data_IF_398112014595
#
_entry.id   IF_398112014595
#
_cell.length_a   1.000
_cell.length_b   1.000
_cell.length_c   1.000
_cell.angle_alpha   90.00
_cell.angle_beta   90.00
_cell.angle_gamma   90.00
#
_symmetry.space_group_name_H-M   'P 1'
#
loop_
_entity.id
_entity.type
_entity.pdbx_description
1 polymer ?
#
# COMPACT_ATOMS: atom_id res chain seq x y z
N UNK A 1 11.98 -42.33 15.48
CA UNK A 1 12.92 -40.72 15.31
C UNK A 1 12.29 -39.62 15.29
N UNK A 2 12.60 -38.62 16.39
CA UNK A 2 12.39 -37.30 15.94
C UNK A 2 13.04 -36.55 15.51
N UNK A 3 12.48 -35.84 14.70
CA UNK A 3 13.13 -34.98 13.72
C UNK A 3 12.91 -33.79 14.08
N UNK A 4 14.13 -33.39 15.07
CA UNK A 4 14.63 -32.37 15.70
C UNK A 4 14.53 -31.32 14.56
N UNK A 5 13.52 -30.77 13.99
CA UNK A 5 13.47 -29.11 13.18
C UNK A 5 13.97 -28.26 13.52
N UNK A 6 15.67 -28.72 13.71
CA UNK A 6 16.62 -27.51 14.30
C UNK A 6 16.36 -26.25 12.99
N UNK A 7 15.14 -25.37 13.64
CA UNK A 7 14.46 -24.43 12.52
C UNK A 7 15.70 -23.31 12.93
N UNK A 8 16.31 -23.04 11.95
CA UNK A 8 16.98 -21.95 12.11
C UNK A 8 16.26 -20.48 12.00
N UNK A 9 16.62 -19.80 13.49
CA UNK A 9 16.14 -18.43 13.65
C UNK A 9 16.42 -17.60 12.30
N UNK A 10 15.81 -16.41 11.78
CA UNK A 10 15.99 -15.18 11.02
C UNK A 10 16.61 -14.59 11.58
N UNK A 11 18.06 -13.91 11.43
CA UNK A 11 19.35 -13.17 11.33
C UNK A 11 19.44 -12.61 10.37
N UNK A 12 20.25 -11.32 10.63
CA UNK A 12 21.23 -10.46 9.71
C UNK A 12 22.36 -11.35 9.86
N UNK A 13 22.52 -11.17 8.28
CA UNK A 13 24.20 -12.42 7.48
C UNK A 13 25.20 -11.60 7.83
N UNK A 14 25.01 -10.06 7.95
CA UNK A 14 26.16 -9.45 8.20
C UNK A 14 25.92 -8.79 9.84
N UNK A 15 27.13 -8.29 10.29
CA UNK A 15 27.41 -7.34 11.73
C UNK A 15 26.90 -5.92 11.24
N UNK A 16 26.02 -5.47 12.22
CA UNK A 16 25.28 -4.28 12.86
C UNK A 16 25.89 -3.03 11.98
N UNK A 17 27.68 -2.99 12.10
CA UNK A 17 28.64 -1.65 11.62
C UNK A 17 28.41 -1.99 10.15
N UNK A 18 28.51 -2.90 9.52
CA UNK A 18 28.48 -3.26 8.21
C UNK A 18 27.29 -3.27 7.66
N UNK A 19 26.09 -3.44 8.60
CA UNK A 19 24.74 -3.16 7.64
C UNK A 19 24.55 -1.57 7.61
N UNK A 20 24.81 -0.91 8.79
CA UNK A 20 24.84 0.39 8.83
C UNK A 20 25.84 1.19 7.37
N UNK A 21 26.86 0.60 7.14
CA UNK A 21 27.94 0.93 5.91
C UNK A 21 26.99 0.76 4.59
N UNK A 22 26.41 -0.56 4.34
CA UNK A 22 25.54 -0.62 3.45
C UNK A 22 24.49 0.00 3.06
N UNK A 23 23.77 0.14 3.92
CA UNK A 23 22.38 1.00 4.16
C UNK A 23 22.54 2.91 4.43
N UNK A 24 23.22 3.27 3.56
CA UNK A 24 23.67 4.94 4.08
C UNK A 24 22.78 5.80 3.67
N UNK A 25 21.69 5.32 3.00
CA UNK A 25 20.58 6.33 3.19
C UNK A 25 19.37 6.35 4.20
N UNK A 26 19.60 7.38 5.16
CA UNK A 26 18.92 7.45 6.55
C UNK A 26 17.51 7.82 5.99
N UNK A 27 16.59 7.33 7.08
CA UNK A 27 15.32 7.69 7.25
C UNK A 27 15.23 8.17 8.54
N UNK A 28 14.61 9.68 9.11
CA UNK A 28 14.17 9.14 10.57
C UNK A 28 12.78 9.28 10.29
N UNK A 29 12.03 8.61 11.49
CA UNK A 29 10.71 8.89 12.20
C UNK A 29 10.20 9.83 12.57
N UNK A 30 9.47 10.73 11.86
CA UNK A 30 8.76 11.87 11.37
C UNK A 30 7.87 12.02 12.39
N UNK A 31 6.96 11.09 12.03
CA UNK A 31 5.50 10.78 13.08
C UNK A 31 5.15 9.73 13.32
N UNK A 32 4.78 8.78 14.45
CA UNK A 32 3.88 7.49 14.86
C UNK A 32 2.96 7.93 15.20
N UNK A 33 1.73 7.00 14.64
CA UNK A 33 0.58 7.41 15.74
C UNK A 33 0.39 5.69 15.53
N UNK A 34 -0.57 5.04 16.44
CA UNK A 34 -1.50 3.99 16.57
C UNK A 34 -3.42 4.57 15.92
N UNK A 35 -3.74 3.80 15.20
CA UNK A 35 -4.90 4.20 15.03
C UNK A 35 -5.60 3.78 15.88
N UNK A 36 -5.51 2.66 16.78
CA UNK A 36 -6.66 2.11 17.37
C UNK A 36 -6.00 1.69 18.66
N UNK A 37 -6.02 1.82 20.05
CA UNK A 37 -5.47 1.21 21.25
C UNK A 37 -5.73 -0.66 21.25
N UNK A 38 -6.57 -0.87 20.00
CA UNK A 38 -6.65 -2.96 19.97
C UNK A 38 -5.42 -2.73 18.56
N UNK A 39 -4.44 -3.96 18.45
CA UNK A 39 -4.04 -4.06 17.56
C UNK A 39 -4.89 -4.54 16.32
N UNK A 40 -4.99 -3.94 15.54
CA UNK A 40 -5.75 -3.56 14.21
C UNK A 40 -5.10 -4.01 12.90
N UNK A 41 -5.18 -4.89 11.67
CA UNK A 41 -4.32 -4.96 10.71
C UNK A 41 -4.89 -3.58 9.58
N UNK A 42 -3.32 -2.99 9.09
CA UNK A 42 -4.33 -1.72 7.96
C UNK A 42 -3.23 -2.12 6.70
N UNK A 43 -4.16 -2.96 5.64
CA UNK A 43 -3.85 -3.69 4.99
C UNK A 43 -3.95 -2.57 3.33
N UNK A 44 -4.26 -2.06 3.68
CA UNK A 44 -4.87 -0.28 2.45
C UNK A 44 -4.82 0.99 3.12
N UNK A 45 -3.73 1.73 2.40
CA UNK A 45 -3.85 2.97 2.35
C UNK A 45 -3.70 4.04 1.82
N UNK A 46 -4.06 5.15 1.35
CA UNK A 46 -4.03 6.28 0.93
C UNK A 46 -3.59 7.83 0.73
N UNK A 47 -2.24 8.39 0.19
CA UNK A 47 -2.22 9.34 0.85
C UNK A 47 -2.04 10.36 -0.18
N UNK A 48 -2.81 11.82 -0.15
CA UNK A 48 -2.97 12.79 -1.37
C UNK A 48 -1.95 13.70 -1.54
N UNK A 49 -1.94 14.59 -2.12
CA UNK A 49 -0.81 15.74 -2.67
C UNK A 49 -0.09 16.37 -1.31
N UNK A 50 -1.57 16.65 -0.38
CA UNK A 50 -1.12 17.48 1.06
C UNK A 50 -0.59 16.92 2.22
N UNK A 51 -0.21 15.66 1.71
CA UNK A 51 -0.02 14.54 3.05
C UNK A 51 -1.33 14.16 3.94
N UNK A 52 -2.49 13.96 3.47
CA UNK A 52 -3.35 13.77 4.16
C UNK A 52 -3.22 12.08 3.66
N UNK A 53 -3.55 11.40 4.70
CA UNK A 53 -3.65 9.75 4.37
C UNK A 53 -4.69 9.21 5.20
N UNK A 54 -5.10 8.34 4.09
CA UNK A 54 -6.23 7.93 5.14
C UNK A 54 -6.47 6.28 4.66
N UNK A 55 -6.46 5.89 6.22
CA UNK A 55 -6.28 4.04 6.12
C UNK A 55 -7.74 4.04 6.17
N UNK A 56 -7.89 2.14 5.83
CA UNK A 56 -8.83 1.92 6.00
C UNK A 56 -8.84 0.54 7.32
N UNK A 57 -9.84 0.72 7.91
CA UNK A 57 -9.66 -0.03 9.01
C UNK A 57 -10.77 -1.56 9.06
N UNK A 58 -10.47 -2.30 9.77
CA UNK A 58 -11.39 -3.57 9.78
C UNK A 58 -13.05 -3.55 10.28
N UNK A 59 -12.54 -2.64 11.06
CA UNK A 59 -14.17 -2.21 11.57
C UNK A 59 -15.39 -1.20 10.20
N UNK A 60 -15.20 -1.42 9.12
CA UNK A 60 -15.40 -0.85 7.69
C UNK A 60 -15.28 0.46 7.86
N UNK A 61 -14.61 1.08 8.98
CA UNK A 61 -14.37 2.76 8.90
C UNK A 61 -13.48 3.25 8.24
N UNK A 62 -13.18 4.55 7.91
CA UNK A 62 -11.55 4.93 6.86
C UNK A 62 -11.20 6.43 8.51
N UNK A 63 -10.17 6.27 8.73
CA UNK A 63 -9.25 7.20 9.46
C UNK A 63 -8.65 7.90 8.37
N UNK A 64 -9.00 9.38 8.62
CA UNK A 64 -7.94 10.32 7.62
C UNK A 64 -7.20 11.34 8.73
N UNK A 65 -5.87 11.09 8.69
CA UNK A 65 -4.92 11.95 9.55
C UNK A 65 -4.05 12.88 8.73
N UNK A 66 -3.51 14.28 8.99
CA UNK A 66 -3.05 14.98 8.38
C UNK A 66 -1.41 15.35 9.28
N UNK A 67 -0.53 15.00 7.95
CA UNK A 67 0.71 15.08 8.32
C UNK A 67 1.22 16.90 8.29
N UNK A 68 0.85 17.23 10.14
CA UNK A 68 1.53 18.44 10.55
C UNK A 68 2.83 18.57 10.86
N UNK A 69 3.92 18.65 10.21
CA UNK A 69 5.65 19.02 10.47
C UNK A 69 5.84 17.36 10.81
N UNK A 70 5.83 17.15 12.41
CA UNK A 70 6.21 15.87 12.73
C UNK A 70 5.33 15.50 13.17
N UNK A 71 4.03 15.32 13.03
CA UNK A 71 2.69 15.03 14.17
C UNK A 71 1.81 14.60 13.06
N UNK A 72 1.06 13.34 13.36
CA UNK A 72 -0.42 13.42 12.16
C UNK A 72 -1.54 13.67 13.43
N UNK A 73 -2.42 14.67 12.71
CA UNK A 73 -3.42 14.90 13.53
C UNK A 73 -4.34 13.97 13.10
N UNK A 74 -5.25 13.54 13.72
CA UNK A 74 -6.55 13.02 13.10
C UNK A 74 -7.94 14.22 12.53
N UNK A 75 -8.08 14.01 10.97
CA UNK A 75 -9.09 14.95 10.64
C UNK A 75 -10.48 14.36 10.74
N UNK A 76 -10.32 13.56 10.10
CA UNK A 76 -11.84 12.71 10.80
C UNK A 76 -12.35 11.07 10.27
N UNK A 77 -13.58 10.58 10.73
CA UNK A 77 -13.90 9.36 10.59
C UNK A 77 -15.08 9.21 10.08
N UNK A 78 -14.39 8.51 8.76
CA UNK A 78 -15.61 7.92 7.74
C UNK A 78 -16.43 6.88 8.12
N UNK A 79 -17.49 7.04 8.44
CA UNK A 79 -18.62 5.55 8.62
C UNK A 79 -19.68 5.44 7.57
N UNK A 80 -20.23 4.42 6.95
CA UNK A 80 -20.95 4.04 6.50
C UNK A 80 -21.14 2.91 5.19
N UNK A 81 -20.00 2.21 5.22
CA UNK A 81 -19.79 1.04 4.63
C UNK A 81 -20.13 -0.54 5.48
N UNK A 82 -21.50 -1.42 4.96
CA UNK A 82 -21.98 -2.14 5.87
C UNK A 82 -21.29 -3.50 5.97
N UNK A 83 -20.26 -3.52 5.00
CA UNK A 83 -19.37 -4.72 4.91
C UNK A 83 -17.84 -4.66 4.72
N UNK A 84 -17.06 -5.07 3.95
CA UNK A 84 -15.41 -5.12 4.43
C UNK A 84 -15.04 -3.98 3.11
N UNK A 85 -14.54 -2.73 3.83
CA UNK A 85 -13.73 -2.15 2.80
C UNK A 85 -13.05 -2.85 2.22
N UNK A 86 -12.47 -2.35 0.94
CA UNK A 86 -11.64 -3.47 -0.15
C UNK A 86 -10.37 -2.33 -0.46
N UNK A 87 -11.19 -1.04 -0.43
CA UNK A 87 -9.56 -0.15 -1.10
C UNK A 87 -10.36 1.01 -1.03
N UNK A 88 -9.46 2.32 -0.76
CA UNK A 88 -9.33 3.91 -0.12
C UNK A 88 -8.94 4.13 -1.24
N UNK A 89 -9.07 5.43 -1.86
CA UNK A 89 -7.98 6.56 -2.76
C UNK A 89 -8.15 7.92 -2.69
N UNK A 90 -7.59 8.86 -2.46
CA UNK A 90 -7.97 10.31 -2.80
C UNK A 90 -7.94 10.33 -4.01
N UNK A 91 -8.65 11.41 -4.20
CA UNK A 91 -8.78 12.45 -5.76
C UNK A 91 -7.47 12.68 -6.10
N UNK A 92 -6.94 12.62 -7.05
CA UNK A 92 -6.03 12.99 -7.83
C UNK A 92 -6.12 14.92 -8.01
N UNK A 93 -6.95 15.12 -8.08
CA UNK A 93 -7.97 16.92 -8.66
C UNK A 93 -7.62 17.23 -7.36
N UNK A 94 -8.88 16.76 -6.39
CA UNK A 94 -9.04 17.51 -4.88
C UNK A 94 -9.01 16.86 -3.69
N UNK A 95 -7.82 17.17 -3.07
CA UNK A 95 -7.30 16.67 -2.08
C UNK A 95 -8.20 16.41 -0.75
N UNK A 96 -9.05 16.98 -0.72
CA UNK A 96 -10.08 16.77 0.12
C UNK A 96 -10.95 15.32 -0.13
N UNK A 97 -10.68 15.17 -1.44
CA UNK A 97 -12.26 14.11 -1.58
C UNK A 97 -11.45 12.73 -1.72
N UNK A 98 -12.35 11.78 -1.01
CA UNK A 98 -11.83 10.75 -0.86
C UNK A 98 -12.92 9.28 -1.74
N UNK A 99 -12.24 8.43 -2.26
CA UNK A 99 -13.31 7.42 -2.99
C UNK A 99 -12.84 6.37 -1.78
N UNK A 100 -13.55 5.06 -1.77
CA UNK A 100 -13.87 4.01 -0.97
C UNK A 100 -14.71 3.06 -1.67
N UNK A 101 -14.19 1.53 -1.67
CA UNK A 101 -14.86 0.64 -2.43
C UNK A 101 -15.08 -0.32 -1.30
N UNK A 102 -16.48 -0.95 -1.04
CA UNK A 102 -16.94 -1.64 -0.26
C UNK A 102 -18.66 -1.38 -0.53
N UNK A 103 -19.06 -2.85 0.02
CA UNK A 103 -20.74 -3.08 -0.13
C UNK A 103 -21.59 -3.17 -1.56
N UNK A 104 -20.56 -3.59 -2.12
CA UNK A 104 -20.68 -3.67 -3.79
C UNK A 104 -20.58 -2.36 -4.09
N UNK A 105 -20.25 -1.80 -4.16
CA UNK A 105 -19.95 -0.19 -4.40
C UNK A 105 -19.24 0.74 -4.14
N UNK A 106 -18.98 1.85 -4.97
CA UNK A 106 -17.68 2.97 -4.27
C UNK A 106 -18.41 4.44 -3.65
N UNK A 107 -17.91 4.59 -2.86
CA UNK A 107 -18.37 6.06 -1.72
C UNK A 107 -17.60 7.09 -2.58
N UNK A 108 -17.76 8.30 -2.24
CA UNK A 108 -17.02 9.23 -2.51
C UNK A 108 -17.24 10.14 -0.98
N UNK A 109 -16.54 10.65 -0.62
CA UNK A 109 -16.63 11.32 0.70
C UNK A 109 -15.79 12.92 0.61
N UNK A 110 -16.57 13.61 1.17
CA UNK A 110 -15.33 14.93 1.49
C UNK A 110 -14.86 14.85 2.89
N UNK A 111 -13.67 14.88 2.67
CA UNK A 111 -12.61 14.45 3.97
C UNK A 111 -13.27 16.51 4.93
N UNK A 112 -13.20 17.18 4.37
CA UNK A 112 -13.97 18.46 5.25
C UNK A 112 -15.49 18.34 5.62
N UNK A 113 -16.41 17.69 5.51
CA UNK A 113 -17.91 17.75 5.60
C UNK A 113 -17.69 16.49 6.62
N UNK A 114 -18.52 16.36 7.85
CA UNK A 114 -18.35 15.42 8.94
C UNK A 114 -19.08 14.26 8.59
N UNK A 115 -18.05 13.02 7.78
CA UNK A 115 -18.54 11.75 7.49
C UNK A 115 -19.54 11.82 7.04
N UNK A 116 -20.09 12.51 6.07
CA UNK A 116 -21.25 12.12 4.91
C UNK A 116 -20.71 11.80 3.84
N UNK A 117 -21.32 10.90 2.91
CA UNK A 117 -20.94 10.62 1.95
C UNK A 117 -22.01 11.46 1.14
N UNK A 118 -20.63 11.97 -0.17
CA UNK A 118 -21.04 12.67 -1.12
C UNK A 118 -22.07 12.47 -2.18
N UNK A 119 -21.44 10.99 -2.44
CA UNK A 119 -22.53 10.15 -3.99
C UNK A 119 -21.49 8.75 -3.45
N UNK A 120 -22.77 7.61 -3.99
CA UNK A 120 -22.18 6.36 -4.15
C UNK A 120 -22.32 6.07 -5.81
N UNK A 121 -21.48 5.45 -5.67
CA UNK A 121 -21.69 4.39 -7.42
C UNK A 121 -21.85 3.23 -7.10
N UNK A 122 -22.99 2.50 -7.97
CA UNK A 122 -23.60 1.28 -7.85
C UNK A 122 -24.02 1.05 -9.03
N UNK A 123 -23.79 -0.28 -9.47
CA UNK A 123 -24.92 -0.92 -10.55
C UNK A 123 -25.84 -1.91 -9.63
N UNK A 124 -27.08 -0.83 -9.96
CA UNK A 124 -28.58 -1.38 -9.54
C UNK A 124 -29.13 -2.19 -10.33
N UNK A 125 -28.77 -2.76 -11.83
CA UNK A 125 -28.85 -3.37 -12.40
C UNK A 125 -29.01 -4.92 -11.86
N UNK A 126 -27.55 -4.88 -11.48
CA UNK A 126 -26.82 -6.52 -11.50
C UNK A 126 -26.47 -6.49 -10.28
N UNK A 127 -26.51 -7.91 -9.35
CA UNK A 127 -26.35 -8.01 -8.15
C UNK A 127 -25.03 -7.56 -8.03
N UNK A 128 -25.45 -7.12 -6.39
CA UNK A 128 -23.59 -6.33 -5.83
C UNK A 128 -22.45 -7.09 -5.94
N UNK A 129 -21.72 -6.72 -6.81
CA UNK A 129 -20.27 -7.78 -7.07
C UNK A 129 -19.53 -7.42 -6.06
N UNK A 130 -18.48 -8.46 -5.34
CA UNK A 130 -17.61 -8.05 -4.21
C UNK A 130 -16.67 -7.42 -5.16
N UNK A 131 -16.53 -6.16 -4.84
CA UNK A 131 -15.46 -5.62 -5.23
C UNK A 131 -14.06 -5.65 -4.70
N UNK A 132 -12.98 -5.54 -5.44
CA UNK A 132 -12.00 -6.18 -3.95
C UNK A 132 -10.75 -5.42 -4.57
N UNK A 133 -10.67 -4.18 -5.58
CA UNK A 133 -9.89 -3.10 -5.70
C UNK A 133 -10.19 -2.41 -6.73
N UNK A 134 -9.81 -1.17 -6.66
CA UNK A 134 -10.49 -0.05 -7.30
C UNK A 134 -9.34 0.89 -7.58
N UNK A 135 -9.82 1.74 -8.18
CA UNK A 135 -8.57 3.20 -8.67
C UNK A 135 -9.15 4.82 -9.29
N UNK A 136 -8.81 5.18 -9.19
CA UNK A 136 -9.37 6.38 -9.71
C UNK A 136 -8.36 7.06 -11.11
N UNK A 137 -8.42 7.09 -11.62
CA UNK A 137 -8.23 7.81 -13.10
C UNK A 137 -7.04 8.92 -12.93
N UNK A 138 -6.07 9.87 -13.12
CA UNK A 138 -5.53 10.90 -13.36
C UNK A 138 -5.82 12.35 -13.54
N UNK A 139 -6.60 11.95 -14.39
CA UNK A 139 -8.29 12.89 -14.87
C UNK A 139 -8.76 13.14 -13.04
N UNK A 140 -9.42 12.45 -12.83
CA UNK A 140 -10.44 12.31 -11.88
C UNK A 140 -12.02 12.07 -12.25
N UNK A 141 -12.15 11.37 -13.24
CA UNK A 141 -13.19 11.71 -14.26
C UNK A 141 -13.70 10.27 -14.44
N UNK A 142 -12.58 9.23 -14.54
CA UNK A 142 -13.24 7.45 -14.73
C UNK A 142 -13.02 7.06 -13.08
N UNK A 143 -13.61 6.38 -12.92
CA UNK A 143 -13.60 4.97 -11.32
C UNK A 143 -13.54 4.08 -12.24
N UNK A 144 -12.64 2.89 -11.74
CA UNK A 144 -12.64 1.30 -12.06
C UNK A 144 -12.70 0.62 -10.52
N UNK A 145 -13.10 -0.30 -10.46
CA UNK A 145 -13.73 -1.42 -9.73
C UNK A 145 -13.25 -2.45 -10.22
N UNK A 146 -12.47 -3.79 -9.67
CA UNK A 146 -12.39 -5.05 -10.29
C UNK A 146 -13.19 -5.94 -9.15
N UNK A 147 -13.96 -7.12 -9.69
CA UNK A 147 -14.48 -8.00 -8.65
C UNK A 147 -13.55 -9.37 -8.32
N UNK A 148 -14.31 -9.62 -7.45
CA UNK A 148 -13.97 -11.23 -7.27
C UNK A 148 -14.58 -12.15 -8.66
N UNK A 149 -14.22 -13.43 -8.73
CA UNK A 149 -14.50 -14.27 -9.58
C UNK A 149 -16.01 -14.40 -9.28
N UNK A 150 -17.22 -14.26 -10.70
CA UNK A 150 -18.17 -14.77 -10.96
C UNK A 150 -18.64 -15.85 -11.95
N UNK A 151 -19.21 -17.02 -11.34
CA UNK A 151 -19.13 -18.17 -12.47
C UNK A 151 -18.13 -18.18 -13.37
N UNK A 152 -16.78 -18.02 -12.88
CA UNK A 152 -15.56 -18.20 -13.90
C UNK A 152 -15.25 -17.13 -14.14
N UNK A 153 -15.90 -15.58 -14.02
CA UNK A 153 -15.55 -15.04 -14.82
C UNK A 153 -15.29 -13.68 -13.89
N UNK A 154 -14.30 -12.44 -13.97
CA UNK A 154 -13.62 -11.31 -13.02
C UNK A 154 -14.10 -10.18 -13.82
N UNK A 155 -14.65 -9.13 -13.37
CA UNK A 155 -15.17 -8.15 -14.50
C UNK A 155 -14.65 -6.66 -13.74
N UNK A 156 -14.26 -5.99 -14.82
CA UNK A 156 -13.90 -4.36 -14.44
C UNK A 156 -15.39 -3.31 -14.83
N UNK A 157 -15.49 -2.63 -13.63
CA UNK A 157 -16.59 -1.85 -14.00
C UNK A 157 -16.52 -0.42 -13.95
N UNK A 158 -16.94 0.16 -14.77
CA UNK A 158 -16.31 2.19 -14.81
C UNK A 158 -17.53 3.08 -14.04
N UNK A 159 -17.40 3.91 -13.87
CA UNK A 159 -17.86 5.02 -13.60
C UNK A 159 -17.47 6.68 -13.86
N UNK A 160 -18.44 7.43 -14.74
CA UNK A 160 -18.17 9.01 -14.52
C UNK A 160 -18.07 9.14 -13.17
N UNK A 161 -17.28 9.95 -12.28
CA UNK A 161 -16.90 10.84 -10.92
C UNK A 161 -18.74 11.66 -11.08
N UNK A 162 -19.27 12.15 -12.52
CA UNK A 162 -20.12 13.14 -12.27
C UNK A 162 -21.77 12.56 -12.46
N UNK A 163 -21.79 11.02 -12.03
CA UNK A 163 -22.54 9.95 -12.25
C UNK A 163 -23.02 8.97 -11.68
N UNK A 164 -23.86 8.55 -10.84
CA UNK A 164 -23.86 6.96 -10.05
C UNK A 164 -23.97 5.78 -10.75
N UNK A 165 -24.60 6.00 -11.46
CA UNK A 165 -24.69 4.75 -13.03
C UNK A 165 -23.79 4.23 -13.85
N UNK A 166 -23.48 3.23 -13.77
CA UNK A 166 -21.75 2.80 -14.60
C UNK A 166 -22.24 3.13 -16.13
N UNK A 167 -20.65 4.11 -16.16
CA UNK A 167 -20.24 3.86 -17.94
C UNK A 167 -20.36 1.87 -18.57
N UNK A 168 -20.29 1.59 -18.03
CA UNK A 168 -20.35 -0.03 -18.91
C UNK A 168 -19.15 -0.44 -17.88
N UNK A 169 -18.34 -1.57 -18.99
CA UNK A 169 -17.01 -2.43 -18.58
C UNK A 169 -16.91 -3.64 -19.02
N UNK A 170 -15.72 -4.15 -18.62
CA UNK A 170 -14.89 -5.55 -19.22
C UNK A 170 -15.34 -6.72 -18.54
N UNK A 171 -16.21 -7.24 -19.50
CA UNK A 171 -17.11 -8.37 -18.54
C UNK A 171 -15.81 -10.07 -18.77
N UNK A 172 -15.22 -10.15 -19.74
CA UNK A 172 -13.99 -11.00 -19.75
C UNK A 172 -12.32 -10.72 -19.32
N UNK A 173 -12.52 -9.94 -18.33
CA UNK A 173 -11.17 -9.38 -18.24
C UNK A 173 -9.82 -10.31 -17.84
N UNK A 174 -9.93 -11.62 -16.48
CA UNK A 174 -9.72 -11.97 -16.27
C UNK A 174 -10.12 -13.46 -15.65
N UNK A 175 -10.14 -14.65 -15.22
CA UNK A 175 -10.11 -16.05 -14.92
C UNK A 175 -10.66 -16.07 -13.15
N UNK A 176 -9.67 -15.40 -12.89
CA UNK A 176 -9.67 -15.05 -11.17
C UNK A 176 -9.85 -14.16 -10.66
N UNK A 177 -10.00 -13.62 -9.50
CA UNK A 177 -10.13 -12.64 -7.96
C UNK A 177 -8.98 -11.77 -9.05
N UNK A 178 -10.09 -10.32 -9.33
CA UNK A 178 -8.82 -9.06 -9.79
C UNK A 178 -8.27 -8.43 -8.14
N UNK A 179 -6.67 -8.41 -8.21
CA UNK A 179 -6.46 -8.31 -6.73
C UNK A 179 -5.98 -6.75 -7.12
N UNK A 180 -5.96 -6.05 -7.86
CA UNK A 180 -5.24 -4.84 -8.41
C UNK A 180 -5.93 -4.25 -9.67
N UNK A 181 -6.57 -3.02 -9.34
CA UNK A 181 -6.42 -2.28 -10.51
C UNK A 181 -5.69 -0.60 -10.18
N UNK A 182 -5.08 -0.03 -11.05
CA UNK A 182 -4.32 0.96 -11.30
C UNK A 182 -4.30 1.83 -12.72
N UNK A 183 -4.62 2.95 -12.62
CA UNK A 183 -4.66 3.74 -13.28
C UNK A 183 -3.08 4.15 -13.48
N UNK A 184 -2.83 4.83 -14.79
CA UNK A 184 -1.53 5.20 -14.93
C UNK A 184 -1.28 6.21 -14.29
N UNK A 185 -0.10 7.28 -14.05
CA UNK A 185 0.04 8.30 -13.48
C UNK A 185 -0.80 9.54 -13.66
N UNK A 186 0.44 9.17 -15.34
CA UNK A 186 -0.12 10.58 -16.02
C UNK A 186 -0.86 10.76 -17.25
N UNK A 187 -1.39 9.31 -17.65
CA UNK A 187 -2.05 9.16 -18.49
C UNK A 187 -3.46 9.05 -18.29
N UNK A 188 -4.92 9.51 -18.53
CA UNK A 188 -6.05 8.70 -17.87
C UNK A 188 -6.54 7.71 -18.21
N UNK A 189 -6.02 7.53 -19.61
CA UNK A 189 -6.84 6.47 -20.39
C UNK A 189 -6.36 5.20 -20.61
N UNK A 190 -4.93 5.23 -19.87
CA UNK A 190 -4.21 3.81 -19.40
C UNK A 190 -4.76 3.18 -18.15
N UNK A 191 -5.23 1.98 -17.67
CA UNK A 191 -5.17 1.26 -16.96
C UNK A 191 -4.55 -0.24 -16.88
N UNK A 192 -4.06 -0.74 -15.51
CA UNK A 192 -3.31 -1.89 -15.42
C UNK A 192 -4.23 -2.63 -14.21
N UNK A 193 -4.76 -3.79 -14.94
CA UNK A 193 -5.59 -4.72 -14.19
C UNK A 193 -4.58 -6.11 -13.52
N UNK A 194 -4.68 -6.55 -12.09
CA UNK A 194 -3.83 -7.98 -12.05
C UNK A 194 -4.78 -8.64 -11.15
N UNK A 195 -4.35 -10.30 -11.16
CA UNK A 195 -5.59 -11.22 -10.75
C UNK A 195 -4.72 -12.03 -10.19
N UNK A 196 -5.35 -12.82 -9.53
CA UNK A 196 -4.84 -14.17 -8.84
C UNK A 196 -4.78 -15.35 -9.99
N UNK A 197 -5.07 -15.51 -11.05
CA UNK A 197 -4.51 -16.04 -12.17
C UNK A 197 -3.03 -15.68 -13.00
N UNK A 198 -2.62 -15.08 -12.55
CA UNK A 198 -1.24 -14.53 -12.96
C UNK A 198 -1.08 -14.03 -13.99
N UNK A 199 -1.74 -13.14 -14.41
CA UNK A 199 -1.99 -11.99 -15.68
C UNK A 199 -2.14 -10.75 -15.18
N UNK A 200 -1.64 -10.09 -15.77
CA UNK A 200 -1.84 -8.36 -16.15
C UNK A 200 -2.28 -8.07 -17.48
N UNK A 201 -3.63 -7.23 -17.45
CA UNK A 201 -3.75 -6.84 -18.58
C UNK A 201 -3.54 -5.29 -18.54
N UNK A 202 -3.28 -4.73 -19.53
CA UNK A 202 -2.62 -3.15 -20.05
C UNK A 202 -3.88 -2.80 -20.72
N UNK A 203 -4.94 -1.67 -20.72
CA UNK A 203 -5.99 -1.43 -21.16
C UNK A 203 -5.72 0.08 -21.90
N UNK A 204 -6.29 0.40 -22.82
CA UNK A 204 -6.90 2.11 -23.52
C UNK A 204 -8.17 1.90 -23.32
N UNK A 205 -8.85 2.34 -22.36
CA UNK A 205 -9.82 2.63 -21.70
C UNK A 205 -11.00 3.97 -22.91
N UNK A 206 -10.00 4.26 -23.98
CA UNK A 206 -10.87 5.52 -24.40
C UNK A 206 -11.25 4.74 -25.63
N UNK A 207 -11.17 3.56 -25.85
CA UNK A 207 -12.01 2.49 -27.08
C UNK A 207 -12.98 2.39 -26.81
N UNK A 208 -13.82 1.84 -27.23
CA UNK A 208 -15.48 1.54 -27.56
C UNK A 208 -15.59 0.24 -27.06
N UNK A 209 -14.70 -0.65 -27.19
CA UNK A 209 -14.64 -2.52 -26.58
C UNK A 209 -13.76 -2.61 -26.07
N UNK A 210 -14.21 -3.92 -25.03
CA UNK A 210 -13.02 -4.77 -24.10
C UNK A 210 -11.88 -4.57 -25.61
N UNK A 211 -12.67 -5.55 -26.03
CA UNK A 211 -11.02 -6.13 -27.50
C UNK A 211 -10.36 -5.16 -27.79
N UNK A 212 -11.06 -3.77 -28.70
CA UNK A 212 -10.00 -3.14 -28.85
C UNK A 212 -9.29 -2.65 -27.63
N UNK A 213 -9.76 -2.31 -26.42
CA UNK A 213 -9.15 -1.70 -25.38
C UNK A 213 -8.33 -2.46 -24.70
N UNK A 214 -7.94 -3.42 -25.14
CA UNK A 214 -7.38 -4.58 -24.49
C UNK A 214 -5.80 -4.62 -25.55
N UNK A 215 -4.77 -3.42 -24.87
CA UNK A 215 -3.39 -3.54 -25.41
C UNK A 215 -2.35 -4.96 -25.07
N UNK A 216 -2.18 -4.99 -24.30
CA UNK A 216 -1.30 -6.02 -23.92
C UNK A 216 -1.95 -6.75 -22.53
N UNK A 217 -1.02 -8.33 -22.54
CA UNK A 217 -1.47 -9.24 -21.93
C UNK A 217 -0.14 -9.60 -21.14
N UNK A 218 0.27 -9.32 -19.90
CA UNK A 218 1.60 -9.68 -19.47
C UNK A 218 1.61 -11.37 -18.34
N UNK A 219 2.17 -11.89 -18.47
CA UNK A 219 1.81 -13.14 -18.05
C UNK A 219 3.19 -13.11 -16.88
N UNK A 220 2.78 -12.83 -15.52
CA UNK A 220 3.33 -12.85 -14.17
C UNK A 220 3.60 -14.34 -13.93
N UNK A 221 3.48 -15.46 -14.11
CA UNK A 221 3.62 -16.96 -13.70
C UNK A 221 2.96 -17.05 -12.58
N UNK A 222 2.73 -16.10 -11.44
CA UNK A 222 2.14 -16.55 -10.28
C UNK A 222 1.04 -15.04 -9.88
N UNK A 223 -0.16 -15.40 -9.10
CA UNK A 223 -0.81 -14.72 -8.69
C UNK A 223 -0.23 -13.05 -8.12
N UNK A 224 -0.68 -11.57 -9.11
CA UNK A 224 -0.42 -10.39 -8.84
C UNK A 224 -0.61 -10.00 -7.02
N UNK A 225 -0.15 -9.86 -6.13
CA UNK A 225 -0.16 -9.18 -5.02
C UNK A 225 -0.31 -7.60 -5.30
N UNK A 226 0.24 -7.11 -5.40
CA UNK A 226 0.51 -5.59 -5.78
C UNK A 226 0.89 -5.14 -7.34
N UNK A 227 0.50 -3.90 -7.73
CA UNK A 227 0.65 -3.31 -9.01
C UNK A 227 1.23 -1.99 -8.78
N UNK A 228 2.16 -1.33 -8.76
CA UNK A 228 2.64 0.09 -8.72
C UNK A 228 3.42 0.38 -10.57
N UNK A 229 2.59 1.62 -10.62
CA UNK A 229 3.00 2.49 -11.66
C UNK A 229 4.71 2.66 -11.06
N UNK A 230 5.61 2.91 -12.16
CA UNK A 230 7.14 3.38 -11.45
C UNK A 230 7.09 4.73 -12.25
N UNK A 231 6.39 4.61 -13.51
CA UNK A 231 6.87 5.70 -14.30
C UNK A 231 6.14 5.93 -15.63
N UNK A 232 6.41 6.30 -16.60
CA UNK A 232 5.44 6.40 -17.84
C UNK A 232 5.75 5.41 -18.61
N UNK A 233 6.27 4.27 -18.66
CA UNK A 233 5.90 3.04 -19.22
C UNK A 233 6.40 1.83 -18.65
N UNK A 234 7.26 1.74 -17.50
CA UNK A 234 7.46 0.98 -16.21
C UNK A 234 6.40 0.69 -15.03
N UNK A 235 6.35 -0.66 -15.23
CA UNK A 235 4.92 -1.21 -14.39
C UNK A 235 5.89 -2.20 -13.37
N UNK A 236 5.88 -2.09 -11.95
CA UNK A 236 6.30 -3.32 -10.83
C UNK A 236 4.80 -4.25 -10.68
N UNK A 237 5.56 -5.22 -10.38
CA UNK A 237 4.18 -6.15 -10.02
C UNK A 237 5.09 -7.26 -8.60
N UNK A 238 4.22 -7.45 -7.57
CA UNK A 238 4.95 -7.87 -6.34
C UNK A 238 3.97 -9.08 -6.30
N UNK A 239 4.61 -10.55 -6.17
CA UNK A 239 3.82 -11.78 -6.73
C UNK A 239 3.24 -12.18 -5.14
N UNK A 240 2.15 -12.91 -5.02
CA UNK A 240 2.15 -13.72 -3.81
C UNK A 240 3.22 -14.14 -2.80
N UNK A 241 4.18 -15.21 -4.17
CA UNK A 241 5.91 -15.80 -3.12
C UNK A 241 6.67 -14.77 -3.19
N UNK A 242 6.35 -13.33 -3.26
CA UNK A 242 7.46 -12.23 -2.71
C UNK A 242 8.70 -12.21 -3.90
N UNK A 243 8.02 -12.69 -5.12
CA UNK A 243 8.75 -12.38 -6.16
C UNK A 243 8.26 -11.03 -6.70
N UNK A 244 9.49 -10.25 -7.24
CA UNK A 244 9.25 -8.56 -8.15
C UNK A 244 9.47 -8.77 -9.38
N UNK A 245 8.65 -8.57 -10.35
CA UNK A 245 8.61 -7.86 -12.02
C UNK A 245 8.67 -6.58 -12.02
N UNK A 246 9.09 -6.23 -13.11
CA UNK A 246 9.21 -4.89 -14.08
C UNK A 246 9.01 -4.66 -15.10
N UNK A 247 8.09 -4.77 -15.47
CA UNK A 247 7.48 -4.57 -16.79
C UNK A 247 7.96 -3.29 -17.88
N UNK A 248 7.82 -3.36 -19.06
CA UNK A 248 7.45 -2.02 -19.95
C UNK A 248 6.71 -2.98 -20.47
N UNK A 249 5.42 -1.55 -20.59
CA UNK A 249 4.50 -1.50 -20.75
C UNK A 249 3.74 -1.00 -22.08
N UNK A 250 4.78 -0.08 -22.89
CA UNK A 250 5.50 0.09 -24.52
C UNK A 250 5.47 -1.08 -25.40
N UNK A 251 6.16 -1.87 -25.01
CA UNK A 251 6.93 -3.16 -25.42
C UNK A 251 6.22 -4.66 -25.20
N UNK A 252 5.49 -4.68 -23.40
CA UNK A 252 5.45 -5.91 -23.19
C UNK A 252 6.24 -6.79 -22.96
N UNK A 253 7.25 -6.06 -22.57
CA UNK A 253 8.26 -6.89 -22.67
C UNK A 253 8.99 -7.05 -20.69
N UNK A 254 9.56 -8.41 -20.09
CA UNK A 254 10.02 -8.43 -18.75
C UNK A 254 10.88 -7.90 -18.70
N UNK A 255 11.66 -6.43 -17.98
CA UNK A 255 12.70 -5.50 -18.02
C UNK A 255 13.48 -6.14 -16.79
N UNK A 256 13.21 -6.70 -15.72
CA UNK A 256 13.73 -7.54 -14.67
C UNK A 256 12.98 -8.64 -13.96
N UNK A 257 13.27 -9.53 -13.50
CA UNK A 257 12.71 -10.24 -12.14
C UNK A 257 13.57 -9.92 -11.19
N UNK A 258 13.04 -10.30 -10.36
CA UNK A 258 14.01 -10.51 -8.70
C UNK A 258 13.21 -11.82 -7.98
N UNK A 259 13.55 -12.67 -7.72
CA UNK A 259 13.18 -14.01 -6.73
C UNK A 259 13.07 -13.49 -5.51
N UNK A 260 12.14 -13.98 -4.43
CA UNK A 260 12.29 -13.87 -3.14
C UNK A 260 13.61 -14.13 -2.77
N UNK A 261 14.10 -14.84 -2.57
CA UNK A 261 15.26 -15.69 -2.02
C UNK A 261 17.06 -14.42 -2.45
N UNK A 262 16.79 -13.83 -3.99
CA UNK A 262 17.55 -12.63 -3.78
C UNK A 262 17.18 -11.41 -3.64
N UNK A 263 15.86 -11.14 -3.37
CA UNK A 263 15.75 -9.77 -2.35
C UNK A 263 15.92 -10.10 -1.23
N UNK A 264 15.93 -11.37 -0.23
CA UNK A 264 16.30 -11.71 1.47
C UNK A 264 17.84 -11.95 1.37
N UNK A 265 18.56 -11.89 0.18
CA UNK A 265 19.84 -11.89 0.23
C UNK A 265 20.39 -10.24 0.15
N UNK A 266 19.61 -9.66 -0.43
CA UNK A 266 19.76 -7.84 -0.25
C UNK A 266 19.30 -7.02 0.64
N UNK A 267 18.39 -7.86 1.29
CA UNK A 267 18.38 -7.04 2.59
C UNK A 267 18.68 -7.70 3.17
N UNK A 268 20.07 -8.07 3.37
CA UNK A 268 20.95 -9.10 4.39
C UNK A 268 20.59 -10.15 5.24
N UNK A 269 19.31 -10.84 5.12
CA UNK A 269 18.54 -11.77 5.69
C UNK A 269 19.00 -13.04 5.73
N UNK A 270 18.63 -13.96 6.62
CA UNK A 270 19.07 -15.57 6.48
C UNK A 270 18.26 -16.70 5.98
N UNK A 271 16.82 -15.91 5.83
CA UNK A 271 15.68 -16.93 5.84
C UNK A 271 14.83 -16.38 4.41
N UNK A 272 15.00 -16.98 3.25
CA UNK A 272 14.00 -16.79 2.37
C UNK A 272 12.59 -16.50 2.61
N UNK A 273 12.24 -18.15 3.18
CA UNK A 273 11.20 -18.12 3.58
C UNK A 273 10.67 -17.61 4.83
N UNK A 274 10.82 -16.12 5.02
CA UNK A 274 10.66 -15.64 5.75
C UNK A 274 10.63 -13.91 5.30
N UNK A 275 11.19 -13.78 4.83
CA UNK A 275 11.14 -12.33 3.77
C UNK A 275 9.88 -12.31 3.04
N UNK A 276 9.67 -10.49 3.11
CA UNK A 276 8.21 -10.29 2.63
C UNK A 276 8.64 -9.12 2.11
N UNK A 277 7.85 -9.07 0.54
CA UNK A 277 7.93 -7.92 -0.16
C UNK A 277 6.67 -6.88 0.29
N UNK A 278 6.60 -5.52 0.81
CA UNK A 278 6.08 -4.84 1.57
C UNK A 278 5.61 -3.85 0.14
N UNK A 279 6.23 -3.10 -0.43
CA UNK A 279 5.91 -2.55 -1.64
C UNK A 279 7.11 -2.25 -2.60
N UNK A 280 7.05 -1.70 -4.08
CA UNK A 280 7.86 -0.83 -5.18
C UNK A 280 7.48 0.49 -5.30
N UNK A 281 8.31 1.30 -5.47
CA UNK A 281 8.35 2.81 -5.77
C UNK A 281 9.28 3.27 -6.78
N UNK A 282 9.30 4.28 -7.20
CA UNK A 282 10.06 5.22 -7.89
C UNK A 282 11.01 6.15 -6.38
N UNK A 283 12.18 5.75 -6.14
CA UNK A 283 12.83 6.62 -5.43
C UNK A 283 13.03 8.11 -6.32
N UNK A 284 13.71 8.85 -5.24
CA UNK A 284 13.73 10.46 -5.58
C UNK A 284 14.82 10.20 -6.83
N UNK A 285 15.73 9.28 -6.63
CA UNK A 285 16.66 9.44 -7.62
C UNK A 285 16.41 8.58 -8.84
N UNK A 286 15.35 8.50 -9.36
CA UNK A 286 14.38 8.14 -10.19
C UNK A 286 14.28 6.29 -10.59
N UNK A 287 14.80 6.38 -9.46
CA UNK A 287 15.53 4.59 -9.73
C UNK A 287 14.26 3.42 -9.15
N UNK A 288 13.97 2.47 -9.31
CA UNK A 288 12.53 1.35 -8.49
C UNK A 288 13.67 0.86 -7.58
N UNK A 289 12.73 1.43 -6.02
CA UNK A 289 13.10 0.64 -4.83
C UNK A 289 11.98 -0.04 -4.57
N UNK A 290 12.37 -1.44 -3.92
CA UNK A 290 11.73 -2.05 -3.12
C UNK A 290 11.89 -2.12 -1.53
N UNK A 291 10.81 -1.99 -1.03
CA UNK A 291 10.51 -1.80 0.10
C UNK A 291 10.33 -3.38 0.59
N UNK A 292 10.83 -4.01 1.41
CA UNK A 292 10.97 -5.54 1.93
C UNK A 292 11.25 -6.02 3.52
N UNK A 293 10.80 -6.55 3.87
CA UNK A 293 11.35 -7.14 5.46
C UNK A 293 11.24 -8.62 5.99
N UNK A 294 10.72 -8.75 6.05
CA UNK A 294 10.90 -10.20 7.51
C UNK A 294 9.57 -10.39 8.30
N UNK A 295 8.74 -11.73 7.75
CA UNK A 295 7.67 -11.75 8.85
C UNK A 295 8.31 -12.11 10.35
N UNK A 296 9.57 -12.76 10.25
CA UNK A 296 10.22 -13.25 11.78
C UNK A 296 10.13 -12.00 12.76
N UNK A 297 9.91 -13.14 14.10
CA UNK A 297 9.25 -12.21 15.05
C UNK A 297 8.54 -11.10 15.78
N UNK A 298 8.00 -9.75 15.46
CA UNK A 298 7.59 -8.57 15.09
C UNK A 298 7.26 -7.90 14.22
N UNK A 299 7.98 -8.48 12.93
CA UNK A 299 7.85 -8.10 12.00
C UNK A 299 8.74 -6.46 11.69
N UNK A 300 9.91 -6.19 13.04
CA UNK A 300 10.58 -4.93 13.06
C UNK A 300 11.55 -4.54 12.08
N UNK A 301 11.92 -5.66 10.87
CA UNK A 301 12.90 -5.64 9.94
C UNK A 301 11.95 -5.00 8.82
N UNK A 302 12.53 -3.56 8.65
CA UNK A 302 11.71 -3.09 7.27
C UNK A 302 13.62 -2.63 6.84
N UNK A 303 13.67 -3.00 5.10
CA UNK A 303 14.95 -2.25 4.41
C UNK A 303 14.49 -1.80 2.83
N UNK A 304 15.22 -0.88 2.36
CA UNK A 304 14.74 -0.90 0.91
C UNK A 304 16.41 -1.13 -0.09
N UNK A 305 15.90 -1.17 -0.91
CA UNK A 305 16.89 -2.32 -1.75
C UNK A 305 16.28 -1.20 -3.22
N UNK A 306 17.14 -0.90 -3.86
CA UNK A 306 17.42 -0.24 -5.32
C UNK A 306 17.61 -0.89 -6.20
N UNK A 307 16.70 -0.96 -7.66
CA UNK A 307 17.40 -1.33 -8.80
C UNK A 307 18.43 -0.80 -9.48
N UNK A 308 19.43 -1.46 -9.59
CA UNK A 308 20.76 -1.36 -10.01
C UNK A 308 20.62 -0.53 -11.66
N UNK A 309 20.62 0.39 -12.52
CA UNK A 309 21.02 0.63 -13.69
C UNK A 309 21.56 -0.18 -14.35
N UNK A 310 23.08 -0.60 -14.20
CA UNK A 310 23.82 -1.36 -14.72
C UNK A 310 23.82 -2.89 -14.95
N UNK A 311 23.35 -3.30 -14.15
CA UNK A 311 23.25 -4.78 -13.50
C UNK A 311 21.75 -5.17 -13.09
N UNK A 312 21.71 -6.71 -13.18
CA UNK A 312 20.44 -7.06 -12.96
C UNK A 312 21.03 -7.19 -11.20
N UNK A 313 21.25 -6.46 -10.05
CA UNK A 313 21.51 -6.39 -8.69
C UNK A 313 20.85 -5.59 -8.09
N UNK A 314 20.14 -5.52 -6.72
CA UNK A 314 19.62 -5.14 -6.15
C UNK A 314 20.57 -4.76 -4.69
N UNK A 315 20.81 -3.16 -4.77
CA UNK A 315 21.95 -2.54 -4.03
C UNK A 315 20.77 -2.08 -2.32
N UNK A 316 21.93 -2.21 -1.36
CA UNK A 316 21.01 -1.88 -0.32
C UNK A 316 20.81 -0.30 0.06
N UNK A 317 19.89 0.07 0.22
CA UNK A 317 19.72 1.79 -0.07
C UNK A 317 19.36 2.37 2.03
N UNK A 318 18.27 1.88 2.66
CA UNK A 318 17.83 1.88 3.55
C UNK A 318 17.73 0.90 4.80
N UNK A 319 17.67 1.19 6.05
CA UNK A 319 17.29 -0.03 7.02
C UNK A 319 16.67 0.95 7.45
N UNK A 320 15.33 0.97 8.26
CA UNK A 320 14.45 1.75 8.56
C UNK A 320 14.64 1.11 10.23
N UNK A 321 15.55 1.68 10.90
CA UNK A 321 15.75 1.60 12.34
C UNK A 321 14.28 1.68 13.28
N UNK A 322 13.92 0.85 13.86
CA UNK A 322 12.74 0.98 15.03
C UNK A 322 11.42 1.12 14.48
N UNK A 323 11.31 0.40 12.90
CA UNK A 323 10.42 0.06 12.88
C UNK A 323 9.50 -1.27 13.89
N UNK A 324 7.80 -1.38 14.32
CA UNK A 324 7.68 -2.23 14.80
C UNK A 324 6.23 -3.11 14.08
N UNK A 325 6.14 -2.79 13.28
CA UNK A 325 5.38 -3.39 12.75
C UNK A 325 6.08 -4.61 11.43
N UNK A 326 5.24 -5.40 11.09
CA UNK A 326 5.10 -5.74 9.22
C UNK A 326 4.02 -4.73 8.46
N UNK A 327 5.52 -4.36 7.96
CA UNK A 327 4.29 -3.71 7.02
C UNK A 327 3.60 -4.11 5.71
N UNK A 328 2.60 -3.73 5.78
CA UNK A 328 1.67 -4.34 4.50
C UNK A 328 1.48 -3.27 3.03
N UNK A 329 1.62 -2.03 3.61
CA UNK A 329 1.37 -0.80 2.66
C UNK A 329 2.23 0.12 2.88
N UNK A 330 2.63 0.65 1.71
CA UNK A 330 3.20 1.80 1.52
C UNK A 330 3.27 3.16 0.87
N UNK A 331 3.30 4.03 0.54
CA UNK A 331 3.16 5.31 -0.56
C UNK A 331 3.92 6.20 -0.08
N UNK A 332 5.40 6.76 -1.42
CA UNK A 332 6.51 7.33 -1.13
C UNK A 332 5.79 8.33 -1.62
N UNK A 333 5.97 10.12 -1.40
CA UNK A 333 6.08 10.90 -1.81
C UNK A 333 7.47 10.89 -2.14
N UNK A 334 7.87 11.02 -3.37
CA UNK A 334 9.05 11.58 -4.07
C UNK A 334 9.50 12.95 -3.97
N UNK A 335 8.35 14.01 -3.58
CA UNK A 335 8.82 15.73 -4.22
C UNK A 335 8.93 15.56 -2.46
N UNK A 336 8.99 15.32 -1.45
CA UNK A 336 9.49 15.41 0.00
C UNK A 336 10.42 14.45 0.44
N UNK A 337 10.78 13.56 -0.37
CA UNK A 337 11.32 12.37 0.37
C UNK A 337 10.64 11.74 1.43
N UNK A 338 9.14 11.47 1.81
CA UNK A 338 8.34 11.07 2.78
C UNK A 338 7.98 10.08 2.49
N UNK A 339 8.53 8.95 3.14
CA UNK A 339 7.43 7.56 2.90
C UNK A 339 6.60 7.27 3.89
N UNK A 340 5.33 6.49 3.76
CA UNK A 340 4.06 6.30 4.76
C UNK A 340 4.14 4.96 4.51
N UNK A 341 4.46 4.32 6.14
CA UNK A 341 3.75 3.08 6.37
C UNK A 341 3.12 2.92 7.40
N UNK A 342 2.42 1.61 7.02
CA UNK A 342 1.20 1.18 7.42
C UNK A 342 1.12 -0.55 7.45
N UNK A 343 0.80 -1.61 8.88
CA UNK A 343 0.93 -2.60 9.12
C UNK A 343 0.10 -3.46 10.05
N UNK A 344 0.41 -4.21 10.70
CA UNK A 344 -0.14 -5.42 11.19
C UNK A 344 -0.90 -4.97 12.55
N UNK A 345 0.16 -4.09 12.84
CA UNK A 345 0.75 -3.36 14.64
C UNK A 345 -0.68 -2.60 14.48
N UNK A 346 -1.30 -1.92 13.01
CA UNK A 346 -2.21 -1.13 13.33
C UNK A 346 -1.26 0.67 13.55
N UNK A 347 0.07 0.57 13.12
CA UNK A 347 0.75 2.24 12.87
C UNK A 347 1.20 2.59 11.88
N UNK A 348 1.04 4.10 11.74
CA UNK A 348 1.05 4.82 10.65
C UNK A 348 2.53 5.25 10.95
N UNK A 349 3.59 4.86 10.08
CA UNK A 349 4.93 5.46 10.55
C UNK A 349 4.64 6.27 9.34
N UNK A 350 5.61 7.56 9.67
CA UNK A 350 5.89 8.58 8.16
C UNK A 350 7.21 8.54 8.93
N UNK A 351 8.12 8.40 7.73
CA UNK A 351 9.85 8.46 7.41
C UNK A 351 10.34 9.63 6.46
N UNK A 352 10.65 9.95 6.80
CA UNK A 352 11.67 11.70 6.64
C UNK A 352 13.06 10.97 6.17
N UNK A 353 13.70 11.52 4.97
CA UNK A 353 14.82 11.67 4.58
C UNK A 353 15.54 12.44 4.88
N UNK A 354 16.72 12.06 5.22
CA UNK A 354 17.53 12.95 6.62
C UNK A 354 18.59 13.93 4.96
N UNK A 355 17.87 15.50 4.59
CA UNK A 355 19.13 16.20 4.05
C UNK A 355 20.00 16.66 4.73
N UNK A 356 21.03 16.67 4.05
CA UNK A 356 22.98 16.49 4.57
C UNK A 356 22.44 18.27 4.73
N UNK A 357 21.92 18.61 5.43
CA UNK A 357 21.85 20.00 6.07
C UNK A 357 20.87 20.57 6.88
N UNK A 358 20.05 20.13 7.84
CA UNK A 358 19.22 21.14 9.20
C UNK A 358 19.44 19.70 10.18
N UNK A 359 20.35 19.97 11.03
CA UNK A 359 19.94 19.37 12.73
C UNK A 359 19.66 17.78 12.96
N UNK A 360 20.88 18.02 13.56
CA UNK A 360 21.11 16.58 14.44
C UNK A 360 19.77 16.77 15.64
N UNK A 361 19.11 15.48 15.99
CA UNK A 361 18.32 15.60 16.98
C UNK A 361 18.58 16.51 18.13
N UNK A 362 18.47 17.24 18.64
CA UNK A 362 18.57 17.70 20.36
C UNK A 362 18.54 16.48 20.74
N UNK A 363 19.84 15.68 21.49
CA UNK A 363 19.23 15.00 22.69
C UNK A 363 19.10 15.66 23.81
N UNK A 364 17.75 15.91 23.86
CA UNK A 364 16.85 16.68 25.15
C UNK A 364 16.14 16.58 25.36
N UNK A 365 15.35 15.46 25.20
CA UNK A 365 13.67 15.71 25.24
C UNK A 365 13.58 13.82 26.03
N UNK A 366 13.82 13.70 27.46
CA UNK A 366 13.64 12.86 28.32
C UNK A 366 12.17 13.30 28.68
N UNK A 367 11.13 12.62 28.54
CA UNK A 367 10.11 12.82 29.31
C UNK A 367 9.94 12.98 30.61
N UNK A 368 9.42 14.02 31.34
CA UNK A 368 9.69 14.09 33.07
C UNK A 368 8.73 13.34 33.30
N UNK A 369 8.96 12.03 33.91
CA UNK A 369 8.00 11.07 34.59
C UNK A 369 6.91 12.43 35.85
N UNK A 370 5.79 12.26 34.98
CA UNK A 370 4.73 12.83 36.06
C UNK A 370 4.51 11.78 36.90
N UNK A 371 4.84 11.16 37.90
CA UNK A 371 4.71 11.00 39.06
C UNK A 371 3.51 11.82 39.79
N UNK A 372 2.34 11.03 39.37
CA UNK A 372 1.04 11.88 40.43
C UNK A 372 0.69 9.73 41.06
N UNK A 373 0.93 9.40 42.07
CA UNK A 373 0.27 9.04 43.19
C UNK A 373 -1.13 9.46 43.18
N UNK A 374 -2.08 8.14 42.38
CA UNK A 374 -3.62 8.10 42.72
C UNK A 374 -3.43 7.17 44.18
N UNK A 375 -4.30 7.58 45.12
CA UNK A 375 -4.08 6.85 46.47
C UNK A 375 -5.33 5.95 46.08
N UNK A 376 -5.80 4.90 45.46
CA UNK A 376 -6.91 4.66 45.89
C UNK A 376 -7.29 4.33 47.30
N UNK A 377 -8.52 5.17 47.45
CA UNK A 377 -9.19 5.04 48.66
C UNK A 377 -9.67 3.93 49.08
N UNK A 378 -9.71 2.96 49.90
CA UNK A 378 -10.83 1.82 49.90
C UNK A 378 -12.06 1.92 50.77
N UNK A 379 -13.18 1.96 49.97
CA UNK A 379 -14.24 2.37 50.32
C UNK A 379 -15.08 1.23 50.14
N UNK A 380 -14.90 -0.50 50.94
CA UNK A 380 -15.98 -1.20 51.04
C UNK A 380 -17.31 -0.97 51.20
N UNK A 381 -18.10 -0.75 50.07
CA UNK A 381 -19.54 -1.42 50.45
C UNK A 381 -19.66 -2.56 51.62
N UNK A 382 -21.05 -2.59 52.34
CA UNK A 382 -21.20 -3.62 52.96
C UNK A 382 -22.62 -4.07 52.27
N UNK A 383 -22.88 -5.26 52.82
CA UNK A 383 -24.12 -5.80 52.40
C UNK A 383 -25.55 -5.12 52.93
N UNK A 384 -26.42 -4.70 52.29
CA UNK A 384 -27.49 -5.71 52.99
C UNK A 384 -28.35 -5.95 51.63
#
# INVERSE_FOLDING_TARGET
>A
MEIIENTEIDKDTVSSKELESLFSKKYNLLAETAVTLKKTYINKLSVSKSMNIAVRLLDNSIEVYRLDKSSLSKVCRLSGHQQSLTEVVFSTKEDHLLYSSGDGGVKLWDTRTSGLCVQEYKDEERQPHSYTCMDVSCSGRVICAGTETEQNDAYLVFWDQRKAEPLGGYWNSHTEDITQVKFHTDKSETLASGSLDGIINIYNIEEGTEDDALQYTLNVDHAVEKLTWLDHCRLSCATQYNDLQIWDTTTADKLKHYDREKICRSIKRSRADECHVADAYLGADGRPVVLAGSVAGDGGVLRSVRVSTKSNKLEPLTNFAHNKQLVRCAAYDKQRDILVTTGESGLIDVWGGVTDGSDEPDEEAVPKKLHKSLRLSDKRHKPY
#
